data_IF_240591567129
#
_entry.id   IF_240591567129
#
_cell.length_a   1.000
_cell.length_b   1.000
_cell.length_c   1.000
_cell.angle_alpha   90.00
_cell.angle_beta   90.00
_cell.angle_gamma   90.00
#
_symmetry.space_group_name_H-M   'P 1'
#
loop_
_entity.id
_entity.type
_entity.pdbx_description
1 polymer ?
#
# COMPACT_ATOMS: atom_id res chain seq x y z
N UNK A 1 18.07 67.78 1.10
CA UNK A 1 18.27 66.12 1.56
C UNK A 1 17.13 64.99 0.89
N UNK A 2 16.98 64.27 0.03
CA UNK A 2 16.28 63.35 0.17
C UNK A 2 17.05 62.12 -0.06
N UNK A 3 16.90 60.97 0.63
CA UNK A 3 17.70 59.73 0.90
C UNK A 3 16.68 58.66 -0.44
N UNK A 4 17.75 58.50 -1.00
CA UNK A 4 17.78 57.29 -1.97
C UNK A 4 17.66 56.26 -1.24
N UNK A 5 16.48 55.65 -0.96
CA UNK A 5 16.32 53.68 -0.48
C UNK A 5 16.42 52.78 -2.06
N UNK A 6 17.62 51.98 -1.60
CA UNK A 6 17.38 50.87 -2.77
C UNK A 6 17.17 49.67 -1.79
N UNK A 7 15.97 49.18 -2.35
CA UNK A 7 15.26 48.54 -1.97
C UNK A 7 16.17 47.25 -2.55
N UNK A 8 16.71 45.90 -1.97
CA UNK A 8 17.52 45.04 -1.89
C UNK A 8 16.37 44.06 -2.23
N UNK A 9 16.08 43.41 -3.47
CA UNK A 9 15.24 42.26 -3.13
C UNK A 9 16.40 40.69 -3.12
N UNK A 10 16.34 40.33 -1.89
CA UNK A 10 16.63 38.88 -1.76
C UNK A 10 15.75 37.72 -2.76
N UNK A 11 16.10 37.52 -3.58
CA UNK A 11 15.52 36.63 -4.57
C UNK A 11 15.70 35.06 -3.43
N UNK A 12 15.27 34.58 -2.57
CA UNK A 12 15.38 33.19 -1.91
C UNK A 12 15.13 32.41 -3.32
N UNK A 13 15.83 31.50 -3.53
CA UNK A 13 15.76 30.52 -4.77
C UNK A 13 15.38 28.91 -4.19
N UNK A 14 14.27 28.71 -3.71
CA UNK A 14 13.98 27.41 -3.24
C UNK A 14 14.35 26.50 -3.82
N UNK A 15 15.54 25.68 -4.04
CA UNK A 15 16.40 24.84 -4.81
C UNK A 15 15.43 23.97 -4.75
N UNK A 16 14.48 23.86 -5.65
CA UNK A 16 13.97 22.43 -6.32
C UNK A 16 14.48 21.09 -6.53
N UNK A 17 15.21 20.82 -5.87
CA UNK A 17 16.09 19.46 -5.61
C UNK A 17 14.87 18.55 -6.31
N UNK A 18 14.82 18.20 -7.78
CA UNK A 18 14.18 16.91 -8.17
C UNK A 18 14.82 15.61 -7.30
N UNK A 19 13.77 15.14 -6.80
CA UNK A 19 14.73 13.66 -5.95
C UNK A 19 14.34 12.84 -7.28
N UNK A 20 16.21 12.37 -7.49
CA UNK A 20 16.69 11.35 -8.51
C UNK A 20 16.09 10.06 -8.03
N UNK A 21 15.99 9.30 -8.99
CA UNK A 21 15.02 8.33 -8.91
C UNK A 21 16.36 7.40 -9.51
N UNK A 22 16.67 6.17 -8.60
CA UNK A 22 17.66 5.01 -9.08
C UNK A 22 16.94 4.06 -9.52
N UNK A 23 17.30 3.57 -11.13
CA UNK A 23 16.76 2.79 -12.11
C UNK A 23 16.91 1.33 -11.03
N UNK A 24 15.59 0.43 -11.05
CA UNK A 24 15.54 -1.08 -10.49
C UNK A 24 15.22 -1.63 -11.58
N UNK A 25 15.86 -2.75 -12.54
CA UNK A 25 15.35 -3.19 -13.09
C UNK A 25 14.27 -4.37 -12.56
N UNK A 26 13.11 -3.87 -12.15
CA UNK A 26 12.27 -5.44 -11.40
C UNK A 26 12.09 -6.23 -12.06
N UNK A 27 11.44 -6.47 -13.31
CA UNK A 27 11.29 -7.71 -14.50
C UNK A 27 12.74 -8.61 -14.59
N UNK A 28 13.52 -8.79 -13.98
CA UNK A 28 14.83 -9.36 -13.54
C UNK A 28 15.00 -10.23 -12.47
N UNK A 29 13.91 -9.99 -11.96
CA UNK A 29 13.45 -10.11 -10.45
C UNK A 29 12.02 -11.23 -10.11
N UNK A 30 11.52 -11.47 -11.23
CA UNK A 30 9.97 -11.98 -11.22
C UNK A 30 10.60 -13.71 -11.08
N UNK A 31 9.74 -14.07 -10.09
CA UNK A 31 9.74 -15.68 -9.59
C UNK A 31 8.88 -16.17 -10.37
N UNK A 32 7.73 -15.73 -10.59
CA UNK A 32 6.35 -16.70 -11.09
C UNK A 32 5.34 -15.94 -11.77
N UNK A 33 4.56 -16.34 -12.51
CA UNK A 33 2.82 -16.18 -13.24
C UNK A 33 2.13 -16.47 -11.92
N UNK A 34 1.34 -15.74 -11.24
CA UNK A 34 0.27 -15.96 -10.75
C UNK A 34 -0.54 -17.12 -10.97
N UNK A 35 -1.41 -17.41 -9.99
CA UNK A 35 -2.59 -18.44 -10.62
C UNK A 35 -3.62 -17.73 -11.44
N UNK A 36 -3.99 -18.26 -12.33
CA UNK A 36 -5.18 -17.01 -12.82
C UNK A 36 -6.34 -17.70 -11.77
N UNK A 37 -6.36 -18.22 -10.40
CA UNK A 37 -7.61 -18.00 -9.29
C UNK A 37 -7.17 -16.72 -8.66
N UNK A 38 -5.79 -15.62 -9.09
CA UNK A 38 -5.41 -14.77 -8.39
C UNK A 38 -5.47 -13.74 -9.41
N UNK A 39 -6.22 -13.13 -9.57
CA UNK A 39 -6.37 -11.82 -10.88
C UNK A 39 -5.84 -10.67 -10.51
N UNK A 40 -6.79 -10.12 -9.31
CA UNK A 40 -6.39 -9.00 -8.69
C UNK A 40 -5.85 -8.79 -7.38
N UNK A 41 -4.46 -9.26 -7.40
CA UNK A 41 -3.76 -9.43 -6.37
C UNK A 41 -3.45 -7.70 -5.46
N UNK A 42 -4.24 -7.17 -4.78
CA UNK A 42 -4.45 -5.97 -4.16
C UNK A 42 -3.60 -5.87 -2.62
N UNK A 43 -2.60 -6.76 -2.20
CA UNK A 43 -2.15 -6.61 -0.83
C UNK A 43 -1.68 -8.36 -1.10
N UNK A 44 -0.28 -7.79 -0.16
CA UNK A 44 0.32 -9.25 0.11
C UNK A 44 1.51 -8.59 1.50
N UNK A 45 1.13 -10.14 2.28
CA UNK A 45 1.55 -9.82 3.62
C UNK A 45 2.19 -11.60 4.31
N UNK A 46 2.79 -11.16 5.05
CA UNK A 46 3.45 -12.49 5.60
C UNK A 46 3.29 -12.51 6.73
N UNK A 47 2.32 -13.50 7.38
CA UNK A 47 2.04 -13.82 8.41
C UNK A 47 3.09 -15.06 9.01
N UNK A 48 4.09 -15.06 10.14
CA UNK A 48 5.46 -15.81 10.53
C UNK A 48 6.32 -15.89 8.91
N UNK A 49 6.21 -17.68 8.35
CA UNK A 49 6.63 -17.51 7.57
C UNK A 49 6.05 -17.44 6.16
N UNK A 50 4.37 -17.23 6.52
CA UNK A 50 4.01 -17.53 5.51
C UNK A 50 3.38 -16.72 4.40
N UNK A 51 3.32 -16.53 3.40
CA UNK A 51 3.36 -15.38 2.26
C UNK A 51 1.27 -15.56 2.02
N UNK A 52 1.09 -14.25 1.65
CA UNK A 52 -0.31 -14.33 1.98
C UNK A 52 -0.69 -13.37 0.91
N UNK A 53 -2.13 -13.40 -0.14
CA UNK A 53 -2.26 -12.26 -0.38
C UNK A 53 -4.20 -12.25 -1.09
N UNK A 54 -5.03 -11.78 -1.58
CA UNK A 54 -6.45 -11.94 -1.77
C UNK A 54 -6.61 -11.22 -3.13
N UNK A 55 -7.73 -11.58 -3.20
CA UNK A 55 -7.81 -10.76 -4.58
C UNK A 55 -9.30 -9.66 -4.47
N UNK A 56 -9.08 -8.35 -4.96
CA UNK A 56 -9.84 -7.16 -4.69
C UNK A 56 -11.34 -7.03 -4.65
N UNK A 57 -12.12 -6.62 -4.84
CA UNK A 57 -13.56 -5.99 -5.18
C UNK A 57 -14.52 -6.63 -6.20
N UNK A 58 -15.68 -7.60 -5.53
CA UNK A 58 -16.02 -8.51 -6.88
C UNK A 58 -15.90 -9.76 -7.01
N UNK A 59 -14.74 -10.30 -6.36
CA UNK A 59 -14.35 -11.64 -5.65
C UNK A 59 -14.87 -12.09 -4.23
N UNK A 60 -14.69 -13.60 -4.39
CA UNK A 60 -15.35 -14.56 -3.18
C UNK A 60 -13.93 -13.35 -2.23
N UNK A 61 -14.68 -13.59 -0.49
CA UNK A 61 -13.78 -13.27 0.88
C UNK A 61 -12.65 -14.24 1.37
N UNK A 62 -11.49 -14.10 0.70
CA UNK A 62 -11.06 -15.68 0.60
C UNK A 62 -9.57 -14.74 0.52
N UNK A 63 -8.09 -15.76 1.62
CA UNK A 63 -7.04 -15.22 1.50
C UNK A 63 -6.54 -16.17 0.89
N UNK A 64 -5.16 -16.32 0.25
CA UNK A 64 -4.56 -17.29 -0.31
C UNK A 64 -3.29 -17.62 0.27
N UNK A 65 -2.78 -18.18 0.75
CA UNK A 65 -1.22 -19.13 0.98
C UNK A 65 -0.72 -19.02 0.17
N UNK A 66 0.12 -18.60 -0.40
CA UNK A 66 1.10 -18.76 -1.31
C UNK A 66 2.24 -19.65 -1.60
N UNK A 67 3.03 -20.04 -2.19
CA UNK A 67 4.08 -20.50 -1.94
C UNK A 67 5.08 -19.22 -2.71
N UNK A 68 6.39 -18.78 -1.72
CA UNK A 68 6.66 -17.73 -1.92
C UNK A 68 8.18 -17.65 -3.31
N UNK A 69 8.28 -19.16 -4.39
CA UNK A 69 9.04 -19.12 -4.99
C UNK A 69 8.59 -19.76 -6.45
N UNK A 70 7.30 -20.33 -6.18
CA UNK A 70 6.37 -20.01 -7.45
C UNK A 70 5.12 -19.72 -7.49
N UNK A 71 4.61 -19.32 -6.63
CA UNK A 71 3.75 -18.45 -6.71
C UNK A 71 2.53 -19.02 -6.88
N UNK A 72 2.37 -20.55 -6.15
CA UNK A 72 1.59 -21.63 -6.28
C UNK A 72 0.70 -21.53 -5.01
N UNK A 73 -0.74 -21.16 -4.98
CA UNK A 73 -1.61 -21.33 -3.68
C UNK A 73 -1.35 -22.93 -3.50
N UNK A 74 -0.93 -22.57 -2.01
CA UNK A 74 -0.71 -23.78 -1.15
C UNK A 74 -2.46 -24.36 -0.33
N UNK A 75 -2.78 -22.97 0.48
CA UNK A 75 -4.10 -23.36 1.11
C UNK A 75 -4.81 -21.91 0.70
N UNK A 76 -6.28 -22.04 0.47
CA UNK A 76 -7.34 -21.33 0.33
C UNK A 76 -7.63 -21.33 1.94
N UNK A 77 -8.54 -19.84 2.35
CA UNK A 77 -8.92 -19.64 3.37
C UNK A 77 -10.36 -18.50 3.38
N UNK A 78 -11.21 -19.14 3.30
CA UNK A 78 -12.89 -18.34 3.53
C UNK A 78 -12.80 -17.33 4.78
N UNK A 79 -12.74 -16.13 4.16
CA UNK A 79 -12.91 -15.38 5.70
C UNK A 79 -14.86 -14.74 5.44
N UNK A 80 -14.80 -15.07 6.65
CA UNK A 80 -16.58 -14.92 7.09
C UNK A 80 -16.35 -13.09 7.09
N UNK A 81 -16.79 -12.28 6.01
CA UNK A 81 -16.52 -11.02 5.59
C UNK A 81 -16.99 -11.07 4.36
N UNK A 82 -17.60 -9.55 4.26
CA UNK A 82 -18.00 -9.08 2.80
C UNK A 82 -16.63 -8.40 2.27
N UNK A 83 -16.73 -8.50 1.16
CA UNK A 83 -15.25 -8.07 0.16
C UNK A 83 -15.87 -7.04 -0.63
N UNK A 84 -16.15 -5.50 -0.39
CA UNK A 84 -16.84 -4.55 -1.05
C UNK A 84 -15.67 -4.11 -1.78
N UNK A 85 -14.62 -3.33 -1.13
CA UNK A 85 -13.65 -3.35 -2.14
C UNK A 85 -12.21 -3.66 -0.68
N UNK A 86 -12.36 -4.52 -1.00
CA UNK A 86 -10.67 -5.22 -0.23
C UNK A 86 -9.36 -4.79 -0.96
N UNK A 87 -8.38 -4.09 0.04
CA UNK A 87 -7.33 -3.12 -0.59
C UNK A 87 -6.23 -3.46 0.24
N UNK A 88 -5.78 -4.00 0.94
CA UNK A 88 -5.02 -4.42 1.93
C UNK A 88 -5.06 -5.42 2.73
N UNK A 89 -3.95 -6.07 3.66
CA UNK A 89 -3.66 -7.20 4.69
C UNK A 89 -2.57 -6.32 5.47
N UNK A 90 -2.85 -6.83 6.56
CA UNK A 90 -2.12 -6.72 7.69
C UNK A 90 -2.11 -7.36 8.50
N UNK A 91 -1.21 -7.98 9.48
CA UNK A 91 -1.26 -8.57 10.84
C UNK A 91 -0.44 -8.01 12.46
N UNK A 92 -0.80 -8.58 13.54
CA UNK A 92 -0.16 -8.57 14.51
C UNK A 92 0.34 -9.70 15.46
N UNK A 93 0.67 -10.74 14.25
CA UNK A 93 1.05 -12.10 14.68
C UNK A 93 0.07 -13.06 15.35
N UNK A 94 -1.37 -12.48 15.74
CA UNK A 94 -2.77 -13.56 16.38
C UNK A 94 -3.65 -13.29 15.12
N UNK A 95 -3.87 -12.22 14.47
CA UNK A 95 -4.63 -11.86 14.00
C UNK A 95 -4.39 -11.01 12.59
N UNK A 96 -5.22 -11.57 11.34
CA UNK A 96 -5.16 -10.78 10.14
C UNK A 96 -6.23 -9.57 10.42
N UNK A 97 -5.82 -8.64 9.76
CA UNK A 97 -6.35 -7.63 9.40
C UNK A 97 -6.41 -7.37 7.44
N UNK A 98 -8.31 -7.11 7.42
CA UNK A 98 -8.34 -7.31 6.23
C UNK A 98 -9.06 -6.13 5.86
N UNK A 99 -8.65 -4.83 4.96
CA UNK A 99 -9.09 -3.82 4.60
C UNK A 99 -10.16 -3.53 3.64
N UNK A 100 -11.37 -3.63 3.81
CA UNK A 100 -12.45 -3.21 3.25
C UNK A 100 -12.75 -1.42 3.02
N UNK A 101 -12.02 -1.11 2.51
CA UNK A 101 -11.89 0.89 2.47
C UNK A 101 -11.65 0.91 1.31
N UNK A 102 -11.60 0.78 0.10
CA UNK A 102 -11.47 1.34 -1.48
C UNK A 102 -12.55 2.39 -1.39
N UNK A 103 -12.44 3.44 -1.81
CA UNK A 103 -13.22 4.54 -1.97
C UNK A 103 -12.58 5.69 -3.37
N UNK A 104 -12.16 4.61 -4.38
CA UNK A 104 -11.63 5.53 -5.24
C UNK A 104 -12.77 6.44 -6.12
N UNK A 105 -14.26 6.34 -5.96
CA UNK A 105 -15.20 7.25 -6.54
C UNK A 105 -15.33 8.39 -4.64
N UNK A 106 -14.33 8.41 -3.63
CA UNK A 106 -14.57 9.36 -2.75
C UNK A 106 -16.11 9.44 -2.59
N UNK A 107 -16.78 8.30 -2.33
CA UNK A 107 -18.17 8.64 -1.26
C UNK A 107 -18.16 7.30 -0.40
N UNK A 108 -17.39 6.51 -0.42
CA UNK A 108 -17.52 5.66 1.10
C UNK A 108 -18.19 5.98 2.50
N UNK A 109 -19.10 5.77 3.04
CA UNK A 109 -19.18 6.22 4.52
C UNK A 109 -18.99 4.93 5.42
N UNK A 110 -18.61 3.81 4.51
CA UNK A 110 -18.57 2.60 5.66
C UNK A 110 -17.45 1.65 5.61
N UNK A 111 -16.23 2.72 5.76
CA UNK A 111 -15.09 1.75 5.33
C UNK A 111 -14.97 1.39 6.85
N UNK A 112 -14.30 0.02 7.11
CA UNK A 112 -14.00 -0.94 7.86
C UNK A 112 -12.86 -1.65 7.73
N UNK A 113 -12.12 -1.94 8.89
CA UNK A 113 -10.87 -3.22 8.64
C UNK A 113 -11.66 -4.68 9.28
N UNK A 114 -11.74 -5.49 8.88
CA UNK A 114 -11.79 -6.96 9.31
C UNK A 114 -10.62 -7.54 10.53
N UNK A 115 -10.60 -7.95 11.45
CA UNK A 115 -10.13 -8.35 12.49
C UNK A 115 -10.16 -9.94 12.37
N UNK A 116 -9.48 -10.84 12.50
CA UNK A 116 -9.99 -11.85 12.11
C UNK A 116 -8.96 -12.92 12.95
N UNK A 117 -8.97 -13.60 14.04
CA UNK A 117 -7.69 -14.44 14.83
C UNK A 117 -7.67 -15.86 13.88
N UNK A 118 -6.12 -15.83 13.78
CA UNK A 118 -5.75 -16.73 12.63
C UNK A 118 -4.42 -17.77 13.89
N UNK A 119 -4.29 -18.88 14.07
CA UNK A 119 -3.51 -19.83 14.36
C UNK A 119 -3.32 -21.30 14.56
N UNK A 120 -2.66 -21.94 14.26
CA UNK A 120 -2.47 -23.00 13.75
C UNK A 120 -2.73 -23.26 12.50
N UNK A 121 -2.76 -22.18 11.52
CA UNK A 121 -3.04 -22.40 10.26
C UNK A 121 -4.88 -22.94 9.96
N UNK A 122 -5.30 -22.00 11.08
CA UNK A 122 -6.62 -21.93 10.31
C UNK A 122 -7.41 -20.26 11.13
N UNK A 123 -8.58 -20.49 10.21
CA UNK A 123 -8.97 -18.72 10.14
C UNK A 123 -9.95 -18.42 11.46
N UNK A 124 -10.42 -18.10 12.26
CA UNK A 124 -11.58 -18.32 13.40
C UNK A 124 -12.65 -17.63 12.65
N UNK A 125 -13.04 -17.81 11.89
CA UNK A 125 -14.97 -17.35 11.19
C UNK A 125 -15.69 -16.81 12.46
N UNK A 126 -15.25 -17.54 13.53
CA UNK A 126 -16.38 -17.31 14.68
C UNK A 126 -16.24 -16.14 15.34
N UNK A 127 -15.17 -15.38 15.40
CA UNK A 127 -14.64 -14.08 15.82
C UNK A 127 -13.72 -13.05 14.83
N UNK A 128 -14.51 -13.22 13.94
CA UNK A 128 -14.79 -12.01 13.23
C UNK A 128 -15.20 -10.62 14.07
N UNK A 129 -14.49 -9.23 14.00
CA UNK A 129 -14.10 -8.25 14.59
C UNK A 129 -14.26 -7.10 13.24
N UNK A 130 -14.97 -6.17 13.20
CA UNK A 130 -15.30 -5.06 12.32
C UNK A 130 -14.72 -3.86 13.10
N UNK A 131 -13.70 -3.38 12.37
CA UNK A 131 -13.02 -1.99 12.80
C UNK A 131 -13.66 -1.24 12.40
N UNK A 132 -15.06 0.00 12.50
CA UNK A 132 -15.34 0.92 10.85
C UNK A 132 -14.39 2.07 11.83
N UNK A 133 -14.11 3.12 10.44
CA UNK A 133 -13.61 4.31 11.00
C UNK A 133 -14.00 5.20 9.80
N UNK A 134 -13.75 6.76 9.85
CA UNK A 134 -13.84 7.49 8.89
C UNK A 134 -12.84 8.78 8.77
N UNK A 135 -12.82 9.34 7.86
CA UNK A 135 -11.85 10.37 7.47
C UNK A 135 -12.52 11.66 8.30
N UNK A 136 -11.89 12.20 9.48
CA UNK A 136 -12.43 13.79 9.82
C UNK A 136 -12.79 14.64 9.06
N UNK A 137 -11.90 14.70 8.20
CA UNK A 137 -11.66 15.74 7.09
C UNK A 137 -12.45 15.41 5.50
N UNK A 138 -13.12 14.43 5.18
CA UNK A 138 -13.92 13.95 4.52
C UNK A 138 -14.97 14.70 4.45
N UNK A 139 -15.70 15.79 3.97
CA UNK A 139 -16.66 16.10 4.11
C UNK A 139 -17.91 16.26 2.83
N UNK A 140 -17.44 15.90 1.87
CA UNK A 140 -17.83 15.71 0.32
C UNK A 140 -17.89 14.09 -0.06
N UNK A 141 -19.26 13.51 -0.13
CA UNK A 141 -19.43 12.06 -0.66
C UNK A 141 -20.15 12.21 -1.83
N UNK A 142 -20.22 12.78 -2.68
CA UNK A 142 -20.82 13.24 -4.10
C UNK A 142 -19.32 12.58 -5.09
N UNK A 143 -20.31 11.21 -5.91
CA UNK A 143 -18.95 10.53 -6.57
C UNK A 143 -18.40 11.36 -7.78
N UNK A 144 -16.37 11.06 -7.31
CA UNK A 144 -15.98 11.60 -8.62
C UNK A 144 -15.20 10.67 -9.12
N UNK A 145 -14.92 11.20 -10.51
CA UNK A 145 -14.29 10.13 -11.51
C UNK A 145 -12.44 10.21 -11.39
N UNK A 146 -12.27 9.37 -10.05
CA UNK A 146 -10.50 9.21 -10.21
C UNK A 146 -9.87 10.65 -9.78
N UNK A 147 -11.00 11.23 -8.76
CA UNK A 147 -10.44 12.90 -8.45
C UNK A 147 -10.45 13.09 -6.91
N UNK A 148 -10.40 12.12 -5.94
CA UNK A 148 -10.15 12.37 -4.82
C UNK A 148 -9.13 11.66 -3.69
N UNK A 149 -8.93 12.06 -2.67
CA UNK A 149 -7.95 12.42 -1.82
C UNK A 149 -8.35 11.31 -0.75
N UNK A 150 -9.44 10.52 -0.75
CA UNK A 150 -9.62 9.57 0.62
C UNK A 150 -9.85 8.14 -0.11
N UNK A 151 -9.34 7.80 -0.92
CA UNK A 151 -8.92 6.83 -1.12
C UNK A 151 -8.16 5.77 -0.74
N UNK A 152 -8.00 4.85 -0.31
CA UNK A 152 -7.23 3.98 0.62
C UNK A 152 -6.82 2.77 0.13
N UNK A 153 -5.07 2.15 -0.25
CA UNK A 153 -4.57 1.06 -0.45
C UNK A 153 -3.73 0.44 0.08
N UNK A 154 -3.55 1.16 1.20
CA UNK A 154 -2.46 0.34 2.07
C UNK A 154 -2.23 0.36 3.92
N UNK A 155 -1.49 -0.28 4.32
CA UNK A 155 -2.21 -0.82 5.58
C UNK A 155 -0.77 -2.04 6.28
N UNK A 156 -0.48 -1.11 7.08
CA UNK A 156 0.54 -1.90 8.13
C UNK A 156 0.02 -1.61 9.74
N UNK A 157 0.55 -3.06 10.51
CA UNK A 157 0.64 -2.82 11.81
C UNK A 157 2.15 -2.60 12.40
N UNK A 158 1.64 -1.72 13.46
CA UNK A 158 3.15 -1.54 14.03
C UNK A 158 2.70 -0.84 15.15
N UNK A 159 3.72 -0.99 16.34
CA UNK A 159 3.95 -0.53 17.13
C UNK A 159 2.10 -0.20 18.16
N UNK A 160 1.45 -1.31 17.94
CA UNK A 160 0.33 -1.54 18.30
C UNK A 160 -0.73 -0.82 17.70
N UNK A 161 -0.57 -0.05 16.34
CA UNK A 161 -1.59 0.34 15.78
C UNK A 161 -1.27 -0.07 14.59
N UNK A 162 -2.58 0.33 13.88
CA UNK A 162 -2.98 0.37 12.61
C UNK A 162 -2.45 1.65 11.60
N UNK A 163 -1.51 1.23 10.90
CA UNK A 163 -1.07 2.63 10.27
C UNK A 163 -2.15 2.06 9.11
N UNK A 164 -2.20 3.42 8.34
CA UNK A 164 -2.93 3.47 7.09
C UNK A 164 -2.58 4.65 6.08
N UNK A 165 -2.27 4.33 4.77
CA UNK A 165 -1.71 5.44 3.84
C UNK A 165 -2.59 5.48 2.29
N UNK A 166 -2.97 6.48 2.54
CA UNK A 166 -4.04 7.02 1.36
C UNK A 166 -2.86 7.07 0.26
N UNK A 167 -4.53 6.55 -1.02
CA UNK A 167 -3.79 6.49 -2.60
C UNK A 167 -5.05 8.08 -3.22
N UNK A 168 -3.81 8.84 -2.68
CA UNK A 168 -4.43 10.80 -3.53
C UNK A 168 -4.00 10.71 -5.00
N UNK A 169 -5.26 10.63 -5.80
CA UNK A 169 -5.23 10.54 -6.97
C UNK A 169 -5.68 12.59 -7.76
N UNK A 170 -5.18 13.08 -6.67
CA UNK A 170 -5.70 14.86 -7.05
C UNK A 170 -4.26 15.10 -6.71
N UNK A 171 -4.23 15.53 -5.62
CA UNK A 171 -2.62 15.54 -4.91
C UNK A 171 -1.65 14.86 -5.02
N UNK A 172 -1.65 13.57 -5.91
CA UNK A 172 0.09 12.60 -5.44
C UNK A 172 0.76 12.78 -4.44
N UNK A 173 0.24 12.85 -3.26
CA UNK A 173 0.68 12.65 -2.31
C UNK A 173 0.18 11.53 -1.46
N UNK A 174 0.78 11.24 -0.12
CA UNK A 174 0.29 10.17 0.94
C UNK A 174 -0.07 10.66 2.46
N UNK A 175 -0.96 10.49 2.95
CA UNK A 175 -1.49 10.98 4.30
C UNK A 175 -1.54 9.54 4.73
N UNK A 176 -0.44 9.59 6.02
CA UNK A 176 -0.13 8.55 6.65
C UNK A 176 -1.02 9.12 8.49
N UNK A 177 -2.23 7.81 8.78
CA UNK A 177 -3.27 7.95 9.63
C UNK A 177 -3.20 6.52 10.65
N UNK A 178 -3.61 6.82 11.64
CA UNK A 178 -3.44 5.70 12.64
C UNK A 178 -5.03 5.66 13.19
N UNK A 179 -4.91 4.34 13.45
CA UNK A 179 -6.29 3.67 13.62
C UNK A 179 -6.06 2.75 15.57
N UNK A 180 -6.79 2.41 16.23
CA UNK A 180 -6.87 1.97 17.34
C UNK A 180 -7.73 0.08 17.15
N UNK A 181 -6.77 -0.81 17.04
CA UNK A 181 -7.45 -1.91 16.52
C UNK A 181 -7.94 -2.73 18.16
N UNK A 182 -7.97 -2.03 19.17
CA UNK A 182 -8.92 -2.27 20.16
C UNK A 182 -10.37 -1.67 20.27
N UNK A 183 -10.77 -0.88 19.03
CA UNK A 183 -11.87 0.05 18.75
C UNK A 183 -12.29 -0.20 17.99
N UNK A 184 -13.79 -1.24 18.67
CA UNK A 184 -14.78 -1.57 17.51
C UNK A 184 -15.82 -0.74 17.22
N UNK A 185 -15.90 0.40 17.97
CA UNK A 185 -16.61 2.13 16.94
C UNK A 185 -16.53 2.30 16.14
N UNK A 186 -17.10 3.19 15.75
CA UNK A 186 -16.45 4.08 14.66
C UNK A 186 -15.51 5.59 14.55
N UNK A 187 -14.32 4.94 14.96
CA UNK A 187 -13.84 5.99 14.85
C UNK A 187 -12.95 6.64 13.75
N UNK A 188 -12.54 8.05 14.85
CA UNK A 188 -11.97 9.12 13.56
C UNK A 188 -10.41 8.70 13.58
N UNK A 189 -10.06 8.36 12.04
CA UNK A 189 -8.75 8.46 11.65
C UNK A 189 -7.71 9.44 12.56
N UNK A 190 -6.67 9.27 12.84
CA UNK A 190 -5.76 10.11 13.22
C UNK A 190 -4.80 10.33 12.49
N UNK A 191 -5.04 11.66 11.56
CA UNK A 191 -3.72 11.72 10.31
C UNK A 191 -2.38 12.37 11.16
N UNK A 192 -1.48 11.67 11.08
CA UNK A 192 -0.09 11.67 11.48
C UNK A 192 1.18 12.47 11.04
N UNK A 193 0.85 12.22 9.31
CA UNK A 193 1.74 13.17 8.87
C UNK A 193 1.27 13.17 7.31
N UNK A 194 2.07 13.37 5.93
CA UNK A 194 1.65 13.36 5.10
C UNK A 194 3.20 13.69 3.86
N UNK A 195 3.21 12.84 2.70
CA UNK A 195 4.05 12.50 2.09
C UNK A 195 4.13 13.31 0.42
N UNK A 196 4.57 13.79 -0.34
CA UNK A 196 4.52 13.98 -1.90
C UNK A 196 5.23 13.22 -2.44
N UNK A 197 4.69 12.28 -2.59
CA UNK A 197 5.14 10.67 -3.42
C UNK A 197 5.34 11.07 -4.80
N UNK A 198 4.57 11.73 -5.47
CA UNK A 198 4.20 12.17 -7.12
C UNK A 198 3.69 10.92 -7.49
N UNK A 199 3.24 9.92 -6.92
CA UNK A 199 2.50 8.49 -7.43
C UNK A 199 1.28 8.10 -6.65
N UNK A 200 0.41 7.13 -6.80
CA UNK A 200 -0.53 6.85 -6.39
C UNK A 200 -0.09 5.61 -5.99
N UNK A 201 0.17 5.97 -4.46
CA UNK A 201 0.40 4.44 -3.29
C UNK A 201 -0.53 3.51 -3.42
N UNK A 202 -0.33 2.16 -3.61
CA UNK A 202 -1.58 1.03 -3.61
C UNK A 202 -0.80 -0.39 -2.61
N UNK A 203 0.17 -0.34 -2.11
CA UNK A 203 0.86 -1.02 -0.90
C UNK A 203 2.00 -0.66 -0.27
N UNK A 204 2.05 -0.97 1.00
CA UNK A 204 2.97 -0.60 1.92
C UNK A 204 3.72 -1.78 2.50
N UNK A 205 4.76 -1.93 3.19
CA UNK A 205 5.24 -3.07 4.50
C UNK A 205 6.00 -2.67 5.25
N UNK A 206 6.67 -2.95 5.97
CA UNK A 206 7.29 -2.42 7.13
C UNK A 206 8.17 -3.72 7.63
N UNK A 207 9.54 -3.32 7.81
CA UNK A 207 10.35 -4.01 7.95
C UNK A 207 12.04 -3.57 8.49
N UNK A 208 12.24 -3.90 9.57
CA UNK A 208 13.45 -3.62 10.13
C UNK A 208 13.77 -1.67 10.12
N UNK A 209 12.79 -1.60 10.76
CA UNK A 209 12.99 0.26 10.89
C UNK A 209 12.39 0.92 9.53
N UNK A 210 11.95 0.06 8.96
CA UNK A 210 12.04 0.90 7.25
C UNK A 210 10.37 0.72 6.85
N UNK A 211 9.78 1.78 6.19
CA UNK A 211 8.87 1.41 5.73
C UNK A 211 9.10 1.14 4.23
N UNK A 212 8.66 0.14 3.41
CA UNK A 212 8.70 0.27 1.54
C UNK A 212 7.12 0.22 1.30
N UNK A 213 7.09 1.66 0.15
CA UNK A 213 5.96 1.97 -0.06
C UNK A 213 5.82 1.69 -1.63
N UNK A 214 4.99 1.29 -2.43
CA UNK A 214 4.63 0.63 -3.94
C UNK A 214 3.87 1.55 -4.48
N UNK A 215 4.03 1.79 -5.94
CA UNK A 215 3.19 2.71 -6.56
C UNK A 215 3.10 2.80 -7.97
N UNK A 216 1.98 3.60 -8.58
CA UNK A 216 2.23 3.69 -9.83
C UNK A 216 1.28 4.90 -10.44
N UNK A 217 2.10 5.76 -11.33
CA UNK A 217 1.61 7.04 -12.45
C UNK A 217 0.44 6.55 -12.52
N UNK A 218 -0.23 7.97 -13.09
CA UNK A 218 -1.32 7.98 -14.38
C UNK A 218 -0.73 7.58 -15.58
N UNK A 219 0.79 7.70 -15.82
CA UNK A 219 1.82 7.39 -17.49
C UNK A 219 2.15 5.70 -16.98
N UNK A 220 1.66 4.90 -16.09
CA UNK A 220 1.90 3.58 -15.75
C UNK A 220 3.28 3.44 -15.12
N UNK A 221 4.27 4.49 -14.94
CA UNK A 221 5.00 4.56 -14.39
C UNK A 221 5.53 3.89 -12.81
N UNK A 222 6.17 2.77 -12.69
CA UNK A 222 5.90 2.13 -11.38
C UNK A 222 7.07 2.51 -10.22
N UNK A 223 6.88 2.83 -9.50
CA UNK A 223 8.11 3.32 -7.95
C UNK A 223 7.51 2.61 -6.82
N UNK A 224 9.13 2.54 -5.99
CA UNK A 224 9.18 1.85 -4.49
C UNK A 224 10.25 2.69 -3.83
N UNK A 225 9.35 3.88 -2.67
CA UNK A 225 10.08 4.41 -1.94
C UNK A 225 10.37 3.86 -0.31
N UNK A 226 11.47 3.86 -0.33
CA UNK A 226 11.63 3.13 1.27
C UNK A 226 12.78 4.20 2.20
N UNK A 227 11.64 4.45 3.10
CA UNK A 227 11.65 5.48 4.25
C UNK A 227 12.22 4.91 5.48
N UNK A 228 13.06 5.40 6.22
CA UNK A 228 13.25 5.20 7.26
C UNK A 228 12.29 5.55 8.62
N UNK A 229 12.31 4.85 9.11
CA UNK A 229 11.54 5.00 10.59
C UNK A 229 12.48 6.20 11.59
N UNK A 230 11.71 7.37 11.93
CA UNK A 230 12.45 8.37 12.24
C UNK A 230 12.36 8.43 13.55
N UNK A 231 11.24 8.13 14.11
CA UNK A 231 10.31 8.04 15.62
C UNK A 231 8.92 6.59 15.40
N UNK A 232 8.75 6.43 16.40
CA UNK A 232 8.06 5.25 16.75
C UNK A 232 6.81 5.41 15.69
N UNK A 233 6.56 4.84 14.96
CA UNK A 233 5.42 4.82 13.58
C UNK A 233 5.38 6.43 12.93
N UNK A 234 7.42 6.99 12.56
CA UNK A 234 7.44 7.96 12.00
C UNK A 234 7.98 7.98 10.88
N UNK A 235 7.80 8.30 9.35
CA UNK A 235 8.62 7.60 8.67
C UNK A 235 9.11 8.82 7.16
N UNK A 236 7.79 10.03 7.47
CA UNK A 236 7.88 11.04 6.42
C UNK A 236 8.47 12.23 6.66
N UNK A 237 9.63 12.07 8.11
CA UNK A 237 10.62 13.46 8.46
C UNK A 237 11.97 13.64 6.97
N UNK A 238 12.22 12.04 6.51
CA UNK A 238 13.79 12.41 5.75
C UNK A 238 12.90 11.83 4.50
N UNK A 239 13.50 12.40 2.96
CA UNK A 239 13.36 12.00 1.61
C UNK A 239 13.70 10.28 1.85
N UNK A 240 12.82 9.75 1.12
CA UNK A 240 13.19 8.11 0.81
C UNK A 240 13.91 8.12 -0.29
N UNK A 241 14.72 6.84 -0.02
CA UNK A 241 15.44 6.23 -1.05
C UNK A 241 14.18 5.99 -2.71
N UNK A 242 14.02 6.51 -3.29
CA UNK A 242 13.37 6.08 -4.30
C UNK A 242 13.94 5.38 -5.44
N UNK A 243 13.40 4.46 -6.25
CA UNK A 243 13.87 3.27 -7.22
C UNK A 243 12.44 3.30 -8.19
N UNK A 244 12.92 3.58 -9.48
CA UNK A 244 12.11 3.60 -10.92
C UNK A 244 12.14 1.88 -10.64
N UNK A 245 10.69 1.11 -10.58
CA UNK A 245 10.87 -0.26 -11.17
C UNK A 245 10.35 -0.52 -12.62
N UNK A 246 9.85 0.36 -13.33
CA UNK A 246 9.64 0.21 -14.53
C UNK A 246 8.10 0.83 -15.17
N UNK A 247 8.02 0.18 -16.12
CA UNK A 247 6.00 0.65 -16.49
C UNK A 247 5.37 -0.42 -16.43
N UNK A 248 4.27 -0.58 -15.76
CA UNK A 248 2.78 -1.29 -15.73
C UNK A 248 2.54 -2.48 -16.86
N UNK A 249 2.99 -1.92 -18.08
CA UNK A 249 3.46 -2.22 -19.47
C UNK A 249 4.16 -3.46 -19.06
N UNK A 250 5.52 -3.73 -18.60
CA UNK A 250 6.64 -4.25 -18.29
C UNK A 250 6.20 -4.95 -17.19
N UNK A 251 6.07 -4.39 -16.24
CA UNK A 251 5.99 -5.49 -14.77
C UNK A 251 4.57 -5.68 -14.22
N UNK A 252 3.72 -5.24 -14.82
CA UNK A 252 1.79 -5.77 -14.17
C UNK A 252 1.78 -4.17 -13.41
N UNK A 253 0.80 -3.85 -13.15
CA UNK A 253 0.27 -2.93 -12.11
C UNK A 253 0.53 -3.63 -10.56
N UNK A 254 1.51 -2.80 -10.15
CA UNK A 254 2.07 -3.31 -8.63
C UNK A 254 1.45 -3.11 -7.89
N UNK A 255 0.55 -3.62 -6.72
CA UNK A 255 -0.38 -3.76 -5.80
C UNK A 255 -0.19 -4.70 -4.75
N UNK A 256 0.71 -5.39 -4.63
CA UNK A 256 1.43 -5.74 -3.45
C UNK A 256 2.89 -5.55 -3.20
N UNK A 257 3.13 -5.98 -2.05
CA UNK A 257 4.56 -5.59 -1.21
C UNK A 257 4.78 -6.13 0.05
N UNK A 258 5.41 -7.14 0.03
CA UNK A 258 6.30 -8.20 1.60
C UNK A 258 7.24 -7.70 2.01
N UNK A 259 7.52 -7.30 3.08
CA UNK A 259 9.14 -7.70 3.09
C UNK A 259 9.19 -8.41 4.41
N UNK A 260 10.35 -9.40 4.49
CA UNK A 260 10.85 -10.16 5.67
C UNK A 260 12.44 -10.21 5.38
N UNK A 261 13.20 -10.88 6.47
CA UNK A 261 14.57 -10.89 6.16
C UNK A 261 15.41 -11.67 5.24
N UNK A 262 14.44 -12.04 4.23
CA UNK A 262 15.14 -13.05 3.22
C UNK A 262 15.61 -11.55 1.72
N UNK A 263 14.07 -10.67 2.01
CA UNK A 263 13.74 -9.58 0.97
C UNK A 263 12.94 -9.07 0.68
N UNK A 264 12.30 -8.44 -0.67
CA UNK A 264 11.43 -7.63 -0.75
C UNK A 264 10.25 -9.08 -1.88
N UNK A 265 9.44 -9.05 -1.79
CA UNK A 265 8.30 -9.86 -2.09
C UNK A 265 7.54 -8.51 -2.54
N UNK A 266 7.24 -8.77 -4.55
CA UNK A 266 6.14 -7.73 -5.03
C UNK A 266 4.98 -8.85 -5.72
N UNK A 267 4.01 -8.15 -5.99
CA UNK A 267 2.77 -8.89 -6.54
C UNK A 267 2.15 -7.81 -8.01
N UNK A 268 1.51 -8.61 -8.66
CA UNK A 268 1.23 -7.31 -9.70
C UNK A 268 -0.14 -8.37 -10.22
N UNK A 269 -1.13 -6.87 -10.46
CA UNK A 269 -2.11 -7.50 -10.86
C UNK A 269 -2.38 -7.82 -12.46
N UNK A 270 -3.63 -8.75 -12.99
CA UNK A 270 -3.85 -8.67 -14.34
C UNK A 270 -4.04 -7.26 -15.01
N UNK A 271 -2.66 -6.88 -15.88
CA UNK A 271 -2.79 -5.40 -16.51
C UNK A 271 -3.44 -5.95 -17.75
N UNK A 272 -4.72 -5.17 -17.97
CA UNK A 272 -5.24 -5.22 -19.83
C UNK A 272 -4.90 -3.65 -20.33
N UNK A 273 -4.43 -3.44 -21.14
CA UNK A 273 -4.73 -2.11 -21.69
C UNK A 273 -4.62 -2.41 -23.48
N UNK A 274 -5.11 -1.42 -24.33
CA UNK A 274 -5.58 -1.80 -25.76
C UNK A 274 -4.37 -2.57 -27.00
N UNK A 275 -3.49 -1.82 -26.36
CA UNK A 275 -2.04 -2.72 -26.77
C UNK A 275 -1.49 -4.08 -26.48
N UNK A 276 -1.72 -4.05 -24.95
CA UNK A 276 -0.94 -5.48 -24.14
C UNK A 276 -1.46 -5.77 -23.13
N UNK A 277 -2.21 -7.10 -23.13
CA UNK A 277 -2.67 -8.30 -21.94
C UNK A 277 -1.04 -8.20 -20.46
N UNK A 278 -0.82 -7.90 -19.74
CA UNK A 278 0.38 -8.53 -18.93
C UNK A 278 -0.65 -9.29 -18.18
N UNK A 279 0.40 -10.76 -17.73
CA UNK A 279 0.11 -11.96 -16.64
C UNK A 279 0.09 -10.88 -14.98
N UNK A 280 -0.58 -11.44 -14.03
CA UNK A 280 -0.52 -11.32 -12.80
C UNK A 280 1.14 -11.84 -12.36
N UNK A 281 1.75 -11.19 -11.70
CA UNK A 281 3.29 -12.12 -11.14
C UNK A 281 3.39 -11.89 -10.18
N UNK A 282 4.70 -12.77 -9.84
CA UNK A 282 4.93 -12.77 -8.45
C UNK A 282 6.72 -12.09 -8.34
N UNK A 283 7.43 -11.14 -8.19
CA UNK A 283 9.07 -10.64 -7.56
C UNK A 283 9.34 -11.26 -6.77
N UNK A 284 10.74 -11.53 -6.51
CA UNK A 284 11.54 -11.20 -5.24
C UNK A 284 12.74 -10.93 -5.41
N UNK A 285 12.72 -9.69 -4.70
CA UNK A 285 14.57 -8.81 -4.64
C UNK A 285 15.19 -9.78 -3.14
N UNK A 286 16.10 -10.02 -3.56
CA UNK A 286 17.15 -10.60 -1.94
C UNK A 286 17.72 -8.89 -1.74
N UNK A 287 17.42 -8.51 -0.45
CA UNK A 287 17.93 -7.62 0.28
C UNK A 287 19.40 -6.88 -0.47
N UNK A 288 20.53 -7.78 -0.67
CA UNK A 288 21.69 -7.42 -1.30
C UNK A 288 21.80 -6.93 -2.57
N UNK A 289 20.44 -7.18 -3.36
CA UNK A 289 20.16 -6.49 -4.58
C UNK A 289 19.76 -4.88 -4.92
N UNK A 290 19.62 -4.37 -3.86
CA UNK A 290 19.14 -3.00 -3.36
C UNK A 290 19.53 -2.37 -2.48
N UNK A 291 20.45 -1.50 -2.88
CA UNK A 291 21.34 -0.77 -2.20
C UNK A 291 20.82 0.39 -1.75
N UNK A 292 19.96 0.08 -0.27
CA UNK A 292 19.25 0.67 0.86
C UNK A 292 20.33 1.42 1.91
#
# INVERSE_FOLDING_TARGET
>A
MKKLLLSLAIALSVGFHAQKSEIFKLKKFRIAVLNDTIKESSGLNFFGNDLFTFNDSGNPAELFKIDPKSGKILKTFKANAENTDWEALANDGQNFFIGDFGNNAGKRTDLKIYKIPYADGILDNTKVQILPFYYPEQKDFNPQKISTDFDLESMIYLHGKIHIFTKEWTSKTTAHYILDPANSENQAAQKVESFQTNFLVTDASYFNGKLYVVGYTKKTEVFLDVFDETEPGIFFKNRPKQFYLGSALGVGQIEGIAVNGNGIYISSEKFVNPVKKTAPYLYFIPHGKLKL
#
